data_IF_018684936530
#
_entry.id   IF_018684936530
#
_cell.length_a   1.000
_cell.length_b   1.000
_cell.length_c   1.000
_cell.angle_alpha   90.00
_cell.angle_beta   90.00
_cell.angle_gamma   90.00
#
_symmetry.space_group_name_H-M   'P 1'
#
loop_
_entity.id
_entity.type
_entity.pdbx_description
1 polymer ?
#
# COMPACT_ATOMS: atom_id res chain seq x y z
N UNK A 1 -10.93 -43.45 33.15
CA UNK A 1 -11.89 -42.19 32.17
C UNK A 1 -10.85 -41.32 31.71
N UNK A 2 -10.37 -41.56 30.15
CA UNK A 2 -9.31 -41.07 28.99
C UNK A 2 -10.48 -39.62 28.61
N UNK A 3 -9.91 -38.86 29.09
CA UNK A 3 -10.15 -37.74 28.16
C UNK A 3 -9.31 -37.43 26.62
N UNK A 4 -10.04 -38.11 25.81
CA UNK A 4 -9.18 -38.06 24.28
C UNK A 4 -8.81 -36.69 23.93
N UNK A 5 -7.24 -36.03 24.55
CA UNK A 5 -7.10 -35.06 23.72
C UNK A 5 -6.91 -35.01 22.38
N UNK A 6 -7.87 -35.04 21.73
CA UNK A 6 -8.53 -35.33 20.21
C UNK A 6 -8.63 -33.77 19.68
N UNK A 7 -7.71 -33.21 18.75
CA UNK A 7 -7.85 -32.00 18.16
C UNK A 7 -9.39 -32.27 17.57
N UNK A 8 -10.77 -30.97 17.90
CA UNK A 8 -11.85 -31.00 17.65
C UNK A 8 -11.62 -30.81 16.20
N UNK A 9 -12.56 -30.91 15.01
CA UNK A 9 -12.34 -30.84 13.51
C UNK A 9 -12.30 -28.98 13.51
N UNK A 10 -13.29 -28.66 14.30
CA UNK A 10 -13.49 -26.87 14.27
C UNK A 10 -11.63 -26.69 15.08
N UNK A 11 -10.88 -26.87 15.69
CA UNK A 11 -9.62 -26.74 15.82
C UNK A 11 -8.46 -26.80 14.77
N UNK A 12 -8.85 -28.14 13.97
CA UNK A 12 -7.83 -28.33 12.42
C UNK A 12 -8.33 -26.95 11.83
N UNK A 13 -9.88 -27.14 11.50
CA UNK A 13 -10.36 -25.87 10.57
C UNK A 13 -9.69 -24.34 10.68
N UNK A 14 -9.84 -24.00 12.11
CA UNK A 14 -9.16 -22.80 12.45
C UNK A 14 -7.69 -22.78 12.38
N UNK A 15 -6.78 -23.89 12.28
CA UNK A 15 -5.66 -23.99 12.13
C UNK A 15 -4.99 -23.84 10.66
N UNK A 16 -6.08 -24.36 9.62
CA UNK A 16 -5.46 -24.45 8.47
C UNK A 16 -6.14 -23.12 7.87
N UNK A 17 -6.68 -22.38 8.65
CA UNK A 17 -6.94 -21.00 8.22
C UNK A 17 -5.73 -19.63 8.51
N UNK A 18 -5.46 -20.19 9.68
CA UNK A 18 -4.23 -19.33 9.83
C UNK A 18 -2.95 -19.76 9.28
N UNK A 19 -2.80 -21.06 8.63
CA UNK A 19 -1.40 -21.83 7.61
C UNK A 19 -1.97 -21.02 6.67
N UNK A 20 -3.30 -20.82 6.11
CA UNK A 20 -3.44 -19.92 5.05
C UNK A 20 -3.51 -18.62 4.96
N UNK A 21 -3.82 -18.03 6.13
CA UNK A 21 -3.52 -16.42 5.85
C UNK A 21 -1.94 -16.14 5.78
N UNK A 22 -1.22 -17.07 7.05
CA UNK A 22 0.20 -16.58 6.99
C UNK A 22 1.24 -16.68 5.25
N UNK A 23 0.60 -17.66 4.89
CA UNK A 23 0.61 -17.80 3.27
C UNK A 23 1.03 -16.64 2.30
N UNK A 24 -0.82 -16.30 2.90
CA UNK A 24 -0.85 -15.40 2.10
C UNK A 24 -0.08 -13.93 2.30
N UNK A 25 0.33 -13.94 3.72
CA UNK A 25 1.07 -12.23 4.70
C UNK A 25 2.46 -12.73 3.46
N UNK A 26 2.65 -14.17 3.40
CA UNK A 26 4.48 -13.95 2.88
C UNK A 26 4.28 -13.84 1.25
N UNK A 27 3.46 -14.53 0.79
CA UNK A 27 3.23 -14.11 -0.56
C UNK A 27 3.11 -12.49 -0.85
N UNK A 28 2.52 -12.14 0.27
CA UNK A 28 2.65 -10.34 -0.28
C UNK A 28 3.51 -9.70 0.19
N UNK A 29 4.01 -9.90 0.87
CA UNK A 29 5.29 -9.96 1.91
C UNK A 29 6.83 -9.69 0.55
N UNK A 30 6.63 -10.97 -0.45
CA UNK A 30 7.64 -11.16 -1.20
C UNK A 30 7.20 -10.34 -2.60
N UNK A 31 6.02 -9.44 -2.90
CA UNK A 31 5.55 -7.80 -3.85
C UNK A 31 5.34 -7.10 -3.07
N UNK A 32 5.89 -6.58 -2.08
CA UNK A 32 6.08 -5.70 -1.15
C UNK A 32 6.75 -4.31 -1.87
N UNK A 33 6.69 -3.18 -2.69
CA UNK A 33 7.44 -2.13 -3.28
C UNK A 33 7.62 -0.98 -2.38
N UNK A 34 8.70 -0.36 -2.36
CA UNK A 34 9.09 0.65 -1.54
C UNK A 34 7.94 1.70 -2.49
N UNK A 35 7.22 2.57 -1.41
CA UNK A 35 6.71 4.02 -2.14
C UNK A 35 7.38 5.06 -2.92
N UNK A 36 8.40 5.13 -3.26
CA UNK A 36 9.47 5.45 -3.76
C UNK A 36 9.43 4.41 -5.32
N UNK A 37 9.71 3.55 -5.29
CA UNK A 37 9.08 2.15 -6.43
C UNK A 37 7.70 2.89 -6.76
N UNK A 38 7.14 2.13 -5.97
CA UNK A 38 5.75 2.74 -6.92
C UNK A 38 5.23 3.45 -7.57
N UNK A 39 5.58 4.92 -6.56
CA UNK A 39 5.85 6.64 -7.67
C UNK A 39 6.32 6.50 -8.45
N UNK A 40 7.60 5.98 -8.89
CA UNK A 40 8.65 5.71 -9.84
C UNK A 40 7.51 4.97 -10.98
N UNK A 41 7.55 4.11 -10.99
CA UNK A 41 6.26 3.12 -11.62
C UNK A 41 5.05 3.93 -12.59
N UNK A 42 4.75 4.75 -11.36
CA UNK A 42 3.31 5.02 -11.83
C UNK A 42 3.56 6.75 -12.35
N UNK A 43 4.38 7.29 -11.94
CA UNK A 43 4.72 8.67 -12.64
C UNK A 43 5.44 8.12 -14.04
N UNK A 44 6.08 7.05 -13.94
CA UNK A 44 7.18 6.73 -15.04
C UNK A 44 8.43 8.11 -14.81
N UNK A 45 8.83 8.03 -13.73
CA UNK A 45 10.27 8.42 -13.03
C UNK A 45 11.48 8.33 -12.77
N UNK A 46 12.54 8.48 -12.32
CA UNK A 46 13.17 7.77 -11.41
C UNK A 46 13.29 7.49 -10.15
N UNK A 47 13.92 6.33 -9.67
CA UNK A 47 13.60 6.33 -8.35
C UNK A 47 14.47 6.99 -7.22
N UNK A 48 15.19 7.77 -7.67
CA UNK A 48 15.87 8.38 -6.60
C UNK A 48 14.92 9.83 -7.15
N UNK A 49 14.04 10.55 -7.86
CA UNK A 49 13.11 11.43 -7.87
C UNK A 49 12.03 11.34 -7.44
N UNK A 50 11.19 10.00 -7.12
CA UNK A 50 10.28 9.47 -6.70
C UNK A 50 10.30 9.24 -4.95
N UNK A 51 11.83 9.36 -4.69
CA UNK A 51 12.55 8.96 -3.10
C UNK A 51 12.19 10.57 -2.54
N UNK A 52 12.63 11.07 -3.42
CA UNK A 52 12.10 12.77 -3.05
C UNK A 52 10.39 13.06 -2.54
N UNK A 53 9.52 12.61 -3.79
CA UNK A 53 8.42 12.32 -3.44
C UNK A 53 7.64 11.40 -2.55
N UNK A 54 8.67 10.59 -1.51
CA UNK A 54 7.89 9.62 -1.15
C UNK A 54 7.51 10.15 0.47
N UNK A 55 7.95 11.83 0.59
CA UNK A 55 7.25 12.17 2.30
C UNK A 55 5.54 12.90 1.49
N UNK A 56 5.22 12.96 0.87
CA UNK A 56 4.27 13.60 0.35
C UNK A 56 3.18 13.11 1.07
N UNK A 57 2.40 14.65 1.61
CA UNK A 57 0.95 14.48 2.41
C UNK A 57 -0.14 13.45 1.56
N UNK A 58 -0.58 12.38 2.18
CA UNK A 58 -2.07 11.21 1.93
C UNK A 58 -3.26 12.26 2.81
N UNK A 59 -4.04 12.84 1.94
CA UNK A 59 -5.49 12.81 1.81
C UNK A 59 -6.11 11.79 2.02
N UNK A 60 -7.16 11.68 2.54
CA UNK A 60 -8.99 11.59 2.50
C UNK A 60 -9.59 12.25 1.47
N UNK A 61 -9.99 11.25 -0.01
CA UNK A 61 -11.12 11.94 -0.57
C UNK A 61 -12.28 11.13 -0.05
N UNK A 62 -12.95 11.79 0.91
CA UNK A 62 -14.43 11.42 1.58
C UNK A 62 -15.31 12.36 1.46
N UNK A 63 -16.53 11.95 1.12
CA UNK A 63 -17.70 12.08 1.22
C UNK A 63 -18.44 13.45 2.16
N UNK A 64 -19.18 13.86 2.33
CA UNK A 64 -19.70 14.98 3.43
C UNK A 64 -20.23 14.19 4.67
N UNK A 65 -20.76 12.52 4.68
CA UNK A 65 -20.62 11.68 5.45
C UNK A 65 -19.66 10.87 6.49
N UNK A 66 -18.77 11.01 5.52
CA UNK A 66 -17.29 10.29 6.11
C UNK A 66 -17.08 9.15 5.34
N UNK A 67 -17.72 9.10 4.38
CA UNK A 67 -17.38 7.53 3.14
C UNK A 67 -15.83 8.09 2.57
N UNK A 68 -15.03 7.07 2.87
CA UNK A 68 -13.55 7.39 2.18
C UNK A 68 -14.01 6.93 1.01
N UNK A 69 -13.65 7.60 -0.54
CA UNK A 69 -13.57 7.16 -2.13
C UNK A 69 -12.49 6.27 -2.38
N UNK A 70 -11.30 7.22 -2.08
CA UNK A 70 -9.97 7.54 -2.81
C UNK A 70 -9.05 7.96 -1.55
N UNK A 71 -7.74 8.13 -1.96
CA UNK A 71 -6.69 9.03 -1.32
C UNK A 71 -5.96 9.67 -2.44
N UNK A 72 -6.02 11.23 -1.96
CA UNK A 72 -4.80 12.07 -2.68
C UNK A 72 -3.34 12.23 -2.34
N UNK A 73 -2.51 12.42 -3.17
CA UNK A 73 -1.32 12.50 -2.98
C UNK A 73 -0.96 13.84 -3.09
N UNK A 74 -0.71 14.46 -2.41
CA UNK A 74 -0.21 16.42 -2.71
C UNK A 74 1.47 16.09 -2.90
N UNK A 75 1.70 15.97 -4.25
CA UNK A 75 3.11 16.06 -4.66
C UNK A 75 3.66 17.56 -4.59
N UNK A 76 2.88 18.37 -4.48
CA UNK A 76 3.75 19.76 -4.42
C UNK A 76 4.50 20.16 -3.48
N UNK A 77 4.64 20.12 -2.39
CA UNK A 77 5.39 20.22 -1.41
C UNK A 77 6.95 19.87 -1.47
N UNK A 78 6.94 18.45 -1.74
CA UNK A 78 8.03 17.99 -1.97
C UNK A 78 8.58 17.56 -3.33
N UNK A 79 8.13 17.89 -4.54
CA UNK A 79 8.40 18.24 -5.68
C UNK A 79 9.32 19.57 -5.50
N UNK A 80 11.12 19.76 -6.04
CA UNK A 80 11.33 20.69 -6.28
C UNK A 80 12.03 20.98 -8.09
N UNK A 81 12.28 22.02 -8.23
CA UNK A 81 13.33 22.33 -9.82
C UNK A 81 11.92 22.04 -10.86
N UNK A 82 13.52 21.19 -11.59
CA UNK A 82 12.85 20.32 -13.06
C UNK A 82 11.88 19.41 -12.53
N UNK A 83 11.88 18.56 -11.66
CA UNK A 83 11.12 17.37 -11.29
C UNK A 83 9.68 18.12 -11.10
N UNK A 84 9.16 19.06 -10.31
CA UNK A 84 8.00 19.64 -10.65
C UNK A 84 7.31 20.12 -11.67
N UNK A 85 8.15 20.94 -12.56
CA UNK A 85 7.91 21.76 -13.77
C UNK A 85 7.89 20.15 -14.62
N UNK A 86 8.47 19.16 -14.84
CA UNK A 86 7.46 17.95 -15.42
C UNK A 86 6.55 17.34 -15.27
N UNK A 87 6.19 17.54 -13.81
CA UNK A 87 4.77 17.08 -12.68
C UNK A 87 3.81 17.99 -13.78
N UNK A 88 4.08 18.86 -13.37
CA UNK A 88 3.04 20.42 -14.22
C UNK A 88 2.57 20.25 -15.40
N UNK A 89 3.67 19.85 -16.06
CA UNK A 89 3.37 19.60 -17.68
C UNK A 89 2.55 18.39 -18.25
N UNK A 90 2.95 17.04 -17.23
CA UNK A 90 1.90 16.21 -17.50
C UNK A 90 0.99 16.09 -16.86
N UNK A 91 0.84 16.57 -15.69
CA UNK A 91 -0.57 16.33 -15.08
C UNK A 91 -1.14 17.27 -14.30
N UNK A 92 -0.62 18.69 -14.68
CA UNK A 92 -1.77 20.25 -14.25
C UNK A 92 -2.60 20.70 -15.21
N UNK A 93 -3.88 19.67 -15.24
CA UNK A 93 -4.92 20.30 -16.30
C UNK A 93 -5.89 19.94 -15.67
#
# INVERSE_FOLDING_TARGET
MSISSGESDTDRDRRSEWEHWAQVEEAERGNRITMAQALANELEISVDDAALLSGAEITTNESDDGLVYSYWINLEPEAEGELRADLIARFGS
#
